data_IF_054928580221
#
_entry.id   IF_054928580221
#
_cell.length_a   1.000
_cell.length_b   1.000
_cell.length_c   1.000
_cell.angle_alpha   90.00
_cell.angle_beta   90.00
_cell.angle_gamma   90.00
#
_symmetry.space_group_name_H-M   'P 1'
#
loop_
_entity.id
_entity.type
_entity.pdbx_description
1 polymer ?
#
# COMPACT_ATOMS: atom_id res chain seq x y z
N UNK A 1 12.56 -10.56 4.57
CA UNK A 1 13.15 -9.32 5.51
C UNK A 1 11.74 -9.11 5.85
N UNK A 2 11.17 -8.85 6.66
CA UNK A 2 9.86 -8.45 7.14
C UNK A 2 10.17 -6.60 7.40
N UNK A 3 9.62 -5.79 6.80
CA UNK A 3 9.91 -4.22 6.39
C UNK A 3 9.38 -4.20 7.58
N UNK A 4 10.11 -3.17 8.40
CA UNK A 4 9.71 -3.00 10.34
C UNK A 4 8.52 -1.77 10.35
N UNK A 5 8.14 -1.39 9.09
CA UNK A 5 7.10 -0.10 9.12
C UNK A 5 5.57 -0.94 8.52
N UNK A 6 5.73 -1.94 7.66
CA UNK A 6 4.81 -2.66 7.11
C UNK A 6 3.17 -2.67 7.94
N UNK A 7 2.21 -2.22 7.59
CA UNK A 7 0.64 -2.17 8.80
C UNK A 7 0.25 -3.69 7.57
N UNK A 8 0.14 -4.24 8.20
CA UNK A 8 -0.51 -5.50 7.95
C UNK A 8 -2.28 -5.88 8.24
N UNK A 9 -3.22 -5.99 7.33
CA UNK A 9 -5.06 -6.45 7.29
C UNK A 9 -5.11 -7.20 6.87
N UNK A 10 -5.97 -8.57 7.65
CA UNK A 10 -6.80 -9.20 6.75
C UNK A 10 -7.41 -8.83 5.19
N UNK A 11 -7.09 -8.79 4.40
CA UNK A 11 -7.93 -8.14 2.96
C UNK A 11 -9.54 -8.53 3.35
N UNK A 12 -9.89 -9.78 3.59
CA UNK A 12 -11.61 -10.34 3.84
C UNK A 12 -12.07 -9.35 5.00
N UNK A 13 -11.25 -8.80 6.08
CA UNK A 13 -11.81 -7.68 6.92
C UNK A 13 -11.94 -6.65 6.72
N UNK A 14 -11.83 -5.96 5.71
CA UNK A 14 -11.63 -3.89 5.47
C UNK A 14 -12.51 -4.28 4.54
N UNK A 15 -13.41 -2.92 4.60
CA UNK A 15 -14.32 -2.44 3.19
C UNK A 15 -13.83 -1.86 2.32
N UNK A 16 -12.62 -1.37 2.19
CA UNK A 16 -12.16 -0.15 0.93
C UNK A 16 -10.33 -1.25 1.11
N UNK A 17 -10.02 -1.28 -0.02
CA UNK A 17 -8.82 -1.58 -0.47
C UNK A 17 -8.00 -0.55 -1.64
N UNK A 18 -7.44 -0.11 -0.98
CA UNK A 18 -6.44 1.17 -2.15
C UNK A 18 -4.93 0.88 -1.95
N UNK A 19 -4.88 0.99 -3.50
CA UNK A 19 -3.48 0.71 -4.42
C UNK A 19 -2.96 2.27 -4.16
N UNK A 20 -2.20 2.49 -3.42
CA UNK A 20 -1.05 3.87 -3.23
C UNK A 20 -0.09 3.60 -4.40
N UNK A 21 -0.12 4.50 -5.27
CA UNK A 21 0.64 4.26 -6.29
C UNK A 21 1.78 5.04 -5.82
N UNK A 22 2.86 5.20 -5.87
CA UNK A 22 4.00 6.03 -6.30
C UNK A 22 4.63 6.08 -7.45
N UNK A 23 4.94 7.34 -8.02
CA UNK A 23 5.29 7.28 -9.30
C UNK A 23 6.63 7.51 -9.83
N UNK A 24 7.62 6.20 -9.12
CA UNK A 24 8.75 6.11 -9.00
C UNK A 24 9.11 4.94 -8.15
N UNK A 25 10.19 4.54 -9.00
CA UNK A 25 10.96 3.29 -8.58
C UNK A 25 10.85 2.73 -7.30
N UNK A 26 10.73 1.39 -6.63
CA UNK A 26 10.59 1.38 -5.07
C UNK A 26 11.58 1.53 -4.49
N UNK A 27 12.99 1.54 -4.56
CA UNK A 27 13.61 2.57 -3.73
C UNK A 27 13.75 3.94 -3.38
N UNK A 28 12.82 4.61 -4.46
CA UNK A 28 13.23 5.87 -4.05
C UNK A 28 11.82 5.97 -3.06
N UNK A 29 10.64 5.39 -3.21
CA UNK A 29 9.27 5.20 -2.95
C UNK A 29 9.21 5.44 -1.32
N UNK A 30 10.43 4.43 -0.52
CA UNK A 30 10.79 4.67 0.68
C UNK A 30 11.08 5.52 1.56
N UNK A 31 11.70 6.79 0.94
CA UNK A 31 12.27 8.22 1.23
C UNK A 31 11.21 9.30 1.12
N UNK A 32 10.15 8.95 0.76
CA UNK A 32 9.18 9.63 0.59
C UNK A 32 8.63 10.02 1.83
N UNK A 33 8.51 10.84 2.51
CA UNK A 33 7.50 11.04 3.54
C UNK A 33 6.16 11.31 3.29
N UNK A 34 5.86 12.11 2.60
CA UNK A 34 4.34 11.97 1.73
C UNK A 34 3.89 11.01 1.39
N UNK A 35 4.43 9.83 0.80
CA UNK A 35 3.80 8.44 1.10
C UNK A 35 3.80 7.67 2.43
N UNK A 36 4.80 8.23 2.69
CA UNK A 36 4.75 7.36 4.44
C UNK A 36 3.32 7.61 4.84
N UNK A 37 3.63 8.99 5.14
CA UNK A 37 2.20 9.51 5.78
C UNK A 37 1.18 9.45 5.17
N UNK A 38 0.71 9.06 4.09
CA UNK A 38 -0.40 8.89 3.34
C UNK A 38 -0.94 7.08 3.66
N UNK A 39 0.06 6.48 3.48
CA UNK A 39 0.28 5.06 3.34
C UNK A 39 -0.13 4.87 5.40
N UNK A 40 0.11 5.06 5.99
CA UNK A 40 -0.09 5.33 7.77
C UNK A 40 -1.71 6.04 8.10
N UNK A 41 -1.83 6.90 7.25
CA UNK A 41 -2.83 7.70 7.68
C UNK A 41 -4.41 6.78 6.79
N UNK A 42 -3.87 6.28 5.75
CA UNK A 42 -5.28 5.31 5.59
C UNK A 42 -4.95 4.56 6.43
N UNK A 43 -4.18 3.41 6.51
CA UNK A 43 -4.16 2.44 7.06
C UNK A 43 -4.65 3.25 8.93
N UNK A 44 -4.99 3.63 9.46
CA UNK A 44 -5.07 4.11 10.88
C UNK A 44 -7.01 4.21 10.84
N UNK A 45 -7.44 4.21 9.57
CA UNK A 45 -9.14 4.16 9.00
C UNK A 45 -9.29 2.04 9.09
N UNK A 46 -10.16 1.58 10.72
CA UNK A 46 -10.13 0.59 10.81
C UNK A 46 -10.65 -0.43 9.63
N UNK A 47 -11.57 -0.19 8.61
CA UNK A 47 -11.83 -0.35 7.49
C UNK A 47 -11.38 -0.48 6.34
N UNK A 48 -10.16 0.70 6.07
CA UNK A 48 -9.37 0.28 5.13
C UNK A 48 -8.19 -0.13 5.13
N UNK A 49 -7.65 -1.08 3.55
CA UNK A 49 -6.39 -1.68 3.63
C UNK A 49 -6.18 -0.50 2.38
N UNK A 50 -4.45 -0.21 2.70
CA UNK A 50 -3.84 0.81 1.73
C UNK A 50 -2.76 -0.33 1.52
N UNK A 51 -2.16 -0.67 0.24
CA UNK A 51 -1.17 -1.21 0.26
C UNK A 51 0.04 -0.64 -0.72
N UNK A 52 1.13 -0.17 -0.93
CA UNK A 52 2.12 0.50 -1.77
C UNK A 52 2.22 -0.34 -2.99
N UNK A 53 2.20 0.58 -3.88
CA UNK A 53 2.53 0.18 -5.34
C UNK A 53 3.98 1.09 -6.20
N UNK A 54 4.28 0.40 -7.01
CA UNK A 54 5.51 1.22 -7.66
C UNK A 54 5.11 1.14 -9.08
N UNK A 55 5.68 2.30 -9.72
CA UNK A 55 5.68 2.16 -11.48
C UNK A 55 6.08 1.13 -12.03
N UNK A 56 7.46 0.59 -11.47
CA UNK A 56 8.09 -0.90 -11.91
C UNK A 56 7.16 -2.38 -11.62
N UNK A 57 6.14 -2.11 -10.94
CA UNK A 57 5.42 -3.20 -10.51
C UNK A 57 3.65 -2.98 -10.75
N UNK A 58 3.24 -4.44 -11.38
CA UNK A 58 1.80 -4.30 -10.69
C UNK A 58 1.20 -5.45 -9.49
N UNK A 59 2.05 -5.61 -8.78
CA UNK A 59 2.08 -6.06 -7.43
C UNK A 59 1.98 -5.60 -6.23
N UNK A 60 1.38 -5.66 -5.49
CA UNK A 60 1.81 -4.34 -3.92
C UNK A 60 2.73 -4.97 -3.36
N UNK A 61 3.52 -4.13 -2.89
CA UNK A 61 4.48 -4.43 -1.60
C UNK A 61 4.37 -5.46 -0.72
N UNK A 62 2.83 -5.30 0.19
CA UNK A 62 2.74 -6.18 1.12
C UNK A 62 2.49 -7.71 1.33
N UNK A 63 1.46 -7.54 0.58
CA UNK A 63 1.25 -8.95 0.28
C UNK A 63 0.58 -9.36 -1.32
N UNK A 64 1.56 -8.71 -2.61
CA UNK A 64 2.29 -9.49 -3.65
C UNK A 64 0.59 -9.91 -4.45
N UNK A 65 -0.58 -8.36 -3.72
CA UNK A 65 -1.56 -8.69 -4.60
C UNK A 65 -1.51 -7.76 -5.85
N UNK A 66 -2.47 -8.26 -6.97
CA UNK A 66 -2.80 -7.72 -8.17
C UNK A 66 -3.24 -6.33 -8.07
N UNK A 67 -2.90 -5.50 -8.80
CA UNK A 67 -3.79 -4.25 -8.67
C UNK A 67 -5.03 -3.85 -9.00
N UNK A 68 -5.32 -5.09 -9.97
CA UNK A 68 -6.96 -4.82 -10.43
C UNK A 68 -7.85 -5.56 -9.16
N UNK A 69 -7.26 -6.24 -7.91
CA UNK A 69 -7.92 -6.91 -6.60
C UNK A 69 -8.31 -5.12 -6.47
N UNK A 70 -7.72 -3.96 -6.14
CA UNK A 70 -8.02 -2.90 -5.39
C UNK A 70 -9.17 -2.12 -5.94
N UNK A 71 -9.84 -1.48 -4.70
CA UNK A 71 -11.16 -0.88 -4.97
C UNK A 71 -11.26 0.44 -6.10
N UNK A 72 -9.84 1.24 -5.15
CA UNK A 72 -9.65 2.47 -5.17
C UNK A 72 -8.04 2.69 -5.74
N UNK A 73 -7.59 3.13 -6.90
CA UNK A 73 -6.05 3.61 -7.40
C UNK A 73 -6.04 5.03 -7.42
#
# INVERSE_FOLDING_TARGET
>A
MSELFMIKKHWNAVKYRIALIFPSLRAISYYSLGFQILYRMLNSYPDVLAERFTYDSIYSIESFRPLNEFDIV
#
